data_IF_351977037981
#
_entry.id   IF_351977037981
#
_cell.length_a   1.000
_cell.length_b   1.000
_cell.length_c   1.000
_cell.angle_alpha   90.00
_cell.angle_beta   90.00
_cell.angle_gamma   90.00
#
_symmetry.space_group_name_H-M   'P 1'
#
loop_
_entity.id
_entity.type
_entity.pdbx_description
1 polymer ?
#
# COMPACT_ATOMS: atom_id res chain seq x y z
N UNK A 1 -21.47 -2.16 12.80
CA UNK A 1 -22.08 -4.07 12.79
C UNK A 1 -21.86 -3.44 11.22
N UNK A 2 -21.35 -5.04 10.78
CA UNK A 2 -20.15 -5.63 9.73
C UNK A 2 -20.41 -4.29 8.27
N UNK A 3 -19.31 -3.36 7.86
CA UNK A 3 -19.56 -2.80 6.41
C UNK A 3 -18.91 -4.12 5.56
N UNK A 4 -18.63 -5.06 6.29
CA UNK A 4 -17.57 -6.17 4.73
C UNK A 4 -18.54 -7.59 5.01
N UNK A 5 -20.04 -7.62 5.08
CA UNK A 5 -21.09 -8.40 4.65
C UNK A 5 -21.16 -8.88 3.51
N UNK A 6 -20.34 -8.60 2.47
CA UNK A 6 -20.52 -8.68 0.88
C UNK A 6 -19.69 -9.95 0.88
N UNK A 7 -20.50 -10.84 0.42
CA UNK A 7 -19.93 -12.31 -0.40
C UNK A 7 -18.36 -13.00 -0.34
N UNK A 8 -18.24 -13.70 0.31
CA UNK A 8 -16.78 -14.23 0.42
C UNK A 8 -16.48 -15.20 -0.64
N UNK A 9 -15.43 -14.15 -1.18
CA UNK A 9 -14.70 -14.75 -2.46
C UNK A 9 -13.44 -15.44 -2.13
N UNK A 10 -13.15 -16.82 -2.88
CA UNK A 10 -12.36 -17.68 -2.54
C UNK A 10 -11.49 -17.97 -3.40
N UNK A 11 -10.42 -17.14 -2.44
CA UNK A 11 -9.06 -17.41 -3.08
C UNK A 11 -8.15 -18.59 -3.38
N UNK A 12 -7.34 -18.41 -4.45
CA UNK A 12 -6.60 -19.56 -4.85
C UNK A 12 -5.48 -19.08 -4.24
N UNK A 13 -4.46 -19.80 -3.50
CA UNK A 13 -3.42 -18.70 -2.95
C UNK A 13 -2.38 -20.18 -2.90
N UNK A 14 -1.01 -20.02 -3.16
CA UNK A 14 0.07 -20.82 -2.85
C UNK A 14 0.23 -20.85 -1.62
N UNK A 15 0.42 -22.22 -0.71
CA UNK A 15 0.50 -22.45 0.41
C UNK A 15 1.17 -21.37 1.05
N UNK A 16 2.96 -21.29 1.01
CA UNK A 16 4.07 -20.42 1.37
C UNK A 16 2.57 -18.70 1.27
N UNK A 17 2.50 -18.28 0.38
CA UNK A 17 1.57 -17.22 0.74
C UNK A 17 0.27 -17.33 1.57
N UNK A 18 -0.10 -18.36 1.88
CA UNK A 18 -1.29 -18.23 2.88
C UNK A 18 -0.59 -18.55 4.13
N UNK A 19 0.42 -19.04 4.59
CA UNK A 19 1.05 -19.12 5.85
C UNK A 19 1.70 -17.67 6.01
N UNK A 20 1.99 -17.32 5.10
CA UNK A 20 2.90 -15.37 5.05
C UNK A 20 1.53 -14.44 5.76
N UNK A 21 0.30 -14.67 5.02
CA UNK A 21 -0.80 -13.72 5.70
C UNK A 21 -1.37 -14.87 6.73
N UNK A 22 -1.70 -16.23 7.12
CA UNK A 22 -1.71 -16.03 8.36
C UNK A 22 -0.87 -15.83 9.22
N UNK A 23 0.44 -15.77 9.23
CA UNK A 23 1.43 -15.20 10.62
C UNK A 23 0.86 -13.93 10.65
N UNK A 24 0.91 -12.85 9.33
CA UNK A 24 0.70 -11.54 9.39
C UNK A 24 -0.78 -10.96 10.53
N UNK A 25 -1.64 -11.75 9.61
CA UNK A 25 -2.94 -11.74 10.30
C UNK A 25 -3.14 -12.10 12.21
N UNK A 26 -2.00 -12.95 12.80
CA UNK A 26 -1.88 -13.19 14.19
C UNK A 26 -1.08 -12.10 15.00
N UNK A 27 -0.04 -11.32 14.32
CA UNK A 27 0.91 -10.50 14.74
C UNK A 27 0.10 -9.39 14.87
N UNK A 28 -1.10 -8.51 14.23
CA UNK A 28 -1.98 -7.86 13.53
C UNK A 28 -3.39 -7.69 14.68
N UNK A 29 -3.49 -9.00 15.23
CA UNK A 29 -4.67 -9.40 15.91
C UNK A 29 -6.21 -9.36 15.21
N UNK A 30 -5.86 -9.76 13.88
CA UNK A 30 -6.93 -9.84 12.88
C UNK A 30 -7.41 -10.97 12.32
N UNK A 31 -8.34 -11.27 11.38
CA UNK A 31 -8.62 -12.00 10.75
C UNK A 31 -7.45 -12.07 9.73
N UNK A 32 -7.47 -13.54 8.89
CA UNK A 32 -6.96 -13.90 7.80
C UNK A 32 -7.87 -13.05 6.69
N UNK A 33 -9.28 -12.79 6.82
CA UNK A 33 -9.81 -11.99 5.65
C UNK A 33 -9.69 -10.96 6.37
N UNK A 34 -10.11 -10.28 7.29
CA UNK A 34 -9.27 -8.73 7.56
C UNK A 34 -7.89 -8.29 6.73
N UNK A 35 -7.06 -9.00 6.89
CA UNK A 35 -5.53 -9.41 6.85
C UNK A 35 -5.83 -9.01 4.80
N UNK A 36 -6.16 -9.58 4.15
CA UNK A 36 -6.42 -9.69 2.86
C UNK A 36 -7.07 -8.33 2.50
N UNK A 37 -8.13 -8.00 3.51
CA UNK A 37 -9.32 -7.17 2.52
C UNK A 37 -8.30 -5.91 2.79
N UNK A 38 -7.21 -5.72 4.15
CA UNK A 38 -6.38 -4.47 4.44
C UNK A 38 -5.38 -4.31 3.43
N UNK A 39 -4.64 -5.40 3.17
CA UNK A 39 -3.77 -4.87 1.59
C UNK A 39 -4.23 -5.18 0.39
N UNK A 40 -5.41 -5.43 0.49
CA UNK A 40 -5.99 -4.76 -1.33
C UNK A 40 -6.75 -3.40 -0.93
N UNK A 41 -6.99 -3.03 0.07
CA UNK A 41 -7.41 -1.48 0.17
C UNK A 41 -6.27 -0.96 0.37
N UNK A 42 -5.11 -0.91 0.95
CA UNK A 42 -4.02 -0.29 0.79
C UNK A 42 -3.33 -0.22 -0.64
N UNK A 43 -3.38 -1.06 -1.25
CA UNK A 43 -2.92 -1.47 -2.75
C UNK A 43 -3.84 -0.17 -3.63
N UNK A 44 -4.95 0.26 -3.24
CA UNK A 44 -5.42 0.84 -4.06
C UNK A 44 -5.09 2.32 -3.26
N UNK A 45 -4.97 2.79 -1.96
CA UNK A 45 -4.17 3.52 -1.24
C UNK A 45 -3.06 4.72 -1.78
N UNK A 46 -2.64 2.95 -2.45
CA UNK A 46 -1.14 3.60 -2.90
C UNK A 46 -0.70 4.27 -4.26
N UNK A 47 -1.23 5.72 -3.82
CA UNK A 47 -1.09 6.41 -4.98
C UNK A 47 0.61 7.47 -5.52
N UNK A 48 1.02 6.74 -4.83
CA UNK A 48 2.61 6.99 -5.60
C UNK A 48 2.77 5.97 -6.80
N UNK A 49 2.18 7.89 -7.82
CA UNK A 49 3.23 7.07 -9.44
C UNK A 49 4.52 6.81 -8.88
N UNK A 50 4.71 5.81 -9.94
CA UNK A 50 5.77 4.91 -10.07
C UNK A 50 6.90 6.31 -10.85
N UNK A 51 7.60 7.09 -9.63
CA UNK A 51 8.69 8.35 -9.78
C UNK A 51 9.49 8.00 -11.51
N UNK A 52 9.70 6.75 -12.07
CA UNK A 52 10.04 6.81 -12.94
C UNK A 52 8.70 6.81 -14.36
N UNK A 53 7.47 7.06 -14.06
CA UNK A 53 6.23 7.23 -15.22
C UNK A 53 6.02 8.50 -14.59
N UNK A 54 6.93 9.37 -13.38
CA UNK A 54 5.76 10.55 -13.10
C UNK A 54 6.86 11.86 -13.85
N UNK A 55 6.36 12.73 -15.19
CA UNK A 55 6.40 13.50 -15.90
C UNK A 55 7.75 14.68 -14.75
N UNK A 56 8.40 14.72 -15.18
CA UNK A 56 10.54 15.11 -14.39
C UNK A 56 9.37 16.67 -14.11
N UNK A 57 8.55 17.77 -14.81
CA UNK A 57 7.95 18.80 -14.37
C UNK A 57 6.81 18.32 -12.95
N UNK A 58 6.33 17.90 -13.12
CA UNK A 58 5.68 17.21 -11.81
C UNK A 58 6.47 16.92 -10.44
N UNK A 59 7.64 16.19 -10.61
CA UNK A 59 8.30 16.21 -9.37
C UNK A 59 9.11 17.57 -9.44
N UNK A 60 9.80 17.90 -10.17
CA UNK A 60 10.34 19.54 -9.98
C UNK A 60 9.65 20.49 -9.26
N UNK A 61 8.08 20.46 -9.40
CA UNK A 61 7.07 21.48 -8.98
C UNK A 61 6.95 21.07 -7.58
N UNK A 62 6.67 19.66 -7.12
CA UNK A 62 6.25 19.17 -5.68
C UNK A 62 8.06 19.29 -5.15
N UNK A 63 8.93 18.98 -5.16
CA UNK A 63 10.32 19.16 -4.76
C UNK A 63 10.33 20.56 -4.20
N UNK A 64 9.93 21.67 -5.57
CA UNK A 64 10.46 22.85 -5.08
C UNK A 64 9.15 23.43 -4.12
N UNK A 65 8.02 22.99 -4.31
CA UNK A 65 7.21 22.99 -2.93
C UNK A 65 7.95 22.82 -1.69
N UNK A 66 8.21 21.32 -1.60
CA UNK A 66 8.73 20.91 -0.13
C UNK A 66 9.96 21.66 0.17
N UNK A 67 10.81 21.89 -1.22
CA UNK A 67 12.32 22.21 -0.40
C UNK A 67 12.19 23.97 -0.23
N UNK A 68 11.46 24.23 0.01
CA UNK A 68 11.00 26.12 0.25
C UNK A 68 11.87 26.17 0.84
N UNK A 69 12.82 26.93 1.16
CA UNK A 69 13.91 27.42 2.49
C UNK A 69 14.93 26.22 2.37
N UNK A 70 15.28 25.28 2.03
CA UNK A 70 16.42 24.16 2.22
C UNK A 70 17.34 24.27 0.73
N UNK A 71 18.84 23.94 1.25
CA UNK A 71 19.35 23.93 -0.61
C UNK A 71 19.79 22.64 -0.14
N UNK A 72 19.46 21.95 -1.21
CA UNK A 72 20.50 20.90 -1.70
C UNK A 72 21.74 20.90 -1.99
N UNK A 73 22.24 20.36 -1.14
CA UNK A 73 24.07 19.98 -1.71
C UNK A 73 24.25 18.60 -2.25
N UNK A 74 24.46 18.69 -3.56
CA UNK A 74 24.58 17.69 -4.33
C UNK A 74 25.88 16.86 -3.96
N UNK A 75 26.36 15.77 -3.80
CA UNK A 75 27.89 14.98 -3.76
C UNK A 75 28.38 14.73 -4.89
#
# INVERSE_FOLDING_TARGET
>A
MGKHLGVAYNLRLPQELKDRIAESAKELNRSMNADIVARLEESFEQKFKNLENTPTEELMKELAKRLDGFSVVVN
#
